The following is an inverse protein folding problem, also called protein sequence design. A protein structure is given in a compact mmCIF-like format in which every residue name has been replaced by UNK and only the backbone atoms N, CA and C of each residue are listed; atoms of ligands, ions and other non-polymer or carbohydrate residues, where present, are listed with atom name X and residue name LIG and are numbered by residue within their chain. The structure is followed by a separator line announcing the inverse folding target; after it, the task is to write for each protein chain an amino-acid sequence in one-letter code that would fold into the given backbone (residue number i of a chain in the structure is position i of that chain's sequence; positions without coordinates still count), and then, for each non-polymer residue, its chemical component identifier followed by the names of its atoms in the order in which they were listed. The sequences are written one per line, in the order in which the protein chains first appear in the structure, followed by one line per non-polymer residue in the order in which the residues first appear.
data_IF_006096121213
#
_entry.id   IF_006096121213
#
_cell.length_a   1.000
_cell.length_b   1.000
_cell.length_c   1.000
_cell.angle_alpha   90.00
_cell.angle_beta   90.00
_cell.angle_gamma   90.00
#
_symmetry.space_group_name_H-M   'P 1'
#
loop_
_entity.id
_entity.type
_entity.pdbx_description
1 polymer ?
#
# COMPACT_ATOMS: atom_id res chain seq x y z
N UNK A 1 -61.64 15.56 -0.38
CA UNK A 1 -60.31 15.78 1.44
C UNK A 1 -60.59 14.63 2.03
N UNK A 2 -61.01 14.06 2.68
CA UNK A 2 -60.91 12.67 3.41
C UNK A 2 -59.67 11.88 2.79
N UNK A 3 -60.29 11.14 1.70
CA UNK A 3 -59.72 10.28 0.80
C UNK A 3 -58.01 10.76 0.92
N UNK A 4 -57.74 11.94 0.21
CA UNK A 4 -56.35 12.38 0.01
C UNK A 4 -55.95 12.57 1.96
N UNK A 5 -56.12 12.82 2.81
CA UNK A 5 -55.63 12.91 4.11
C UNK A 5 -55.38 11.02 4.53
N UNK A 6 -56.58 10.31 4.18
CA UNK A 6 -55.92 8.86 4.28
C UNK A 6 -55.32 8.35 3.44
N UNK A 7 -55.23 8.61 2.37
CA UNK A 7 -53.86 8.24 1.49
C UNK A 7 -52.30 8.84 1.43
N UNK A 8 -52.86 10.51 2.11
CA UNK A 8 -51.51 10.35 3.17
C UNK A 8 -51.03 10.22 4.42
N UNK A 9 -51.69 10.18 5.23
CA UNK A 9 -51.32 9.12 6.41
C UNK A 9 -50.38 7.91 6.13
N UNK A 10 -50.79 7.19 5.24
CA UNK A 10 -50.73 5.41 5.16
C UNK A 10 -49.30 5.94 4.31
N UNK A 11 -49.09 6.56 3.39
CA UNK A 11 -47.49 7.40 2.61
C UNK A 11 -46.67 7.69 3.47
N UNK A 12 -46.90 7.96 4.61
CA UNK A 12 -46.01 8.27 5.76
C UNK A 12 -45.17 7.24 6.31
N UNK A 13 -45.95 5.69 6.93
CA UNK A 13 -45.13 4.90 7.48
C UNK A 13 -44.67 3.67 6.16
N UNK A 14 -44.94 4.42 5.22
CA UNK A 14 -44.73 3.49 3.54
C UNK A 14 -43.17 4.06 3.44
N UNK A 15 -43.21 5.39 3.17
CA UNK A 15 -42.21 6.07 3.06
C UNK A 15 -41.11 5.70 3.96
N UNK A 16 -41.53 5.66 5.27
CA UNK A 16 -40.59 5.78 6.34
C UNK A 16 -39.75 4.36 5.99
N UNK A 17 -40.54 3.25 5.89
CA UNK A 17 -40.22 1.88 6.06
C UNK A 17 -39.16 1.66 4.67
N UNK A 18 -39.79 2.19 3.37
CA UNK A 18 -38.95 2.20 2.34
C UNK A 18 -37.43 2.66 2.35
N UNK A 19 -37.56 4.05 3.27
CA UNK A 19 -36.03 4.87 3.22
C UNK A 19 -35.45 3.75 4.65
N UNK A 20 -35.60 3.71 5.84
CA UNK A 20 -35.11 2.72 6.56
C UNK A 20 -34.83 1.41 6.49
N UNK A 21 -35.54 0.61 4.95
CA UNK A 21 -34.81 -0.94 4.14
C UNK A 21 -34.09 -0.43 3.29
N UNK A 22 -34.23 0.60 2.62
CA UNK A 22 -33.13 1.43 1.48
C UNK A 22 -32.37 2.35 1.78
N UNK A 23 -31.98 3.68 1.69
CA UNK A 23 -31.48 4.81 2.11
C UNK A 23 -30.84 4.58 3.54
N UNK A 24 -31.61 3.98 4.73
CA UNK A 24 -30.81 4.22 5.70
C UNK A 24 -30.18 3.23 5.92
N UNK A 25 -30.36 2.04 5.32
CA UNK A 25 -28.91 0.89 5.40
C UNK A 25 -27.91 1.67 4.70
N UNK A 26 -27.98 2.09 4.01
CA UNK A 26 -26.72 2.50 3.30
C UNK A 26 -25.92 4.01 4.06
N UNK A 27 -27.28 4.65 4.83
CA UNK A 27 -26.69 5.59 5.69
C UNK A 27 -26.05 5.25 7.18
N UNK A 28 -26.26 3.88 7.58
CA UNK A 28 -25.48 3.08 8.62
C UNK A 28 -24.11 2.32 8.38
N UNK A 29 -24.39 1.72 7.03
CA UNK A 29 -23.25 1.40 6.83
C UNK A 29 -22.04 2.94 6.44
N UNK A 30 -22.13 3.60 5.52
CA UNK A 30 -21.55 5.21 5.57
C UNK A 30 -21.16 5.29 6.87
N UNK A 31 -21.97 5.11 7.89
CA UNK A 31 -21.62 5.81 9.30
C UNK A 31 -20.29 4.94 9.97
N UNK A 32 -20.55 3.35 9.57
CA UNK A 32 -19.58 2.44 10.07
C UNK A 32 -18.00 2.50 9.25
N UNK A 33 -18.59 3.02 7.96
CA UNK A 33 -17.09 3.29 6.67
C UNK A 33 -16.28 4.37 7.83
N UNK A 34 -17.18 5.10 8.00
CA UNK A 34 -16.43 7.26 8.68
C UNK A 34 -16.09 6.80 9.85
N UNK A 35 -16.47 5.84 10.47
CA UNK A 35 -15.71 5.57 12.14
C UNK A 35 -14.54 4.52 11.77
N UNK A 36 -14.42 3.69 10.61
CA UNK A 36 -12.96 2.92 10.59
C UNK A 36 -12.08 3.91 9.54
N UNK A 37 -12.66 5.00 9.02
CA UNK A 37 -12.02 6.52 8.25
C UNK A 37 -11.34 7.73 9.20
N UNK A 38 -12.31 7.39 10.50
CA UNK A 38 -11.51 8.77 11.87
C UNK A 38 -10.43 7.71 12.35
N UNK A 39 -10.71 6.43 12.58
CA UNK A 39 -9.72 5.53 13.32
C UNK A 39 -8.45 5.44 12.16
N UNK A 40 -8.27 5.24 10.86
CA UNK A 40 -7.22 5.03 10.13
C UNK A 40 -6.69 6.60 10.41
N UNK A 41 -7.46 8.09 10.38
CA UNK A 41 -6.47 9.28 10.63
C UNK A 41 -5.76 9.51 12.13
N UNK A 42 -6.71 8.58 12.85
CA UNK A 42 -5.74 8.62 14.21
C UNK A 42 -4.61 7.88 14.08
N UNK A 43 -4.62 6.63 13.41
CA UNK A 43 -3.67 6.20 13.01
C UNK A 43 -2.52 6.63 12.53
N UNK A 44 -3.06 7.19 11.41
CA UNK A 44 -1.83 8.00 10.55
C UNK A 44 -0.97 8.66 11.29
N UNK A 45 -2.24 9.60 12.51
CA UNK A 45 -1.03 10.78 13.42
C UNK A 45 -0.17 9.76 14.22
N UNK A 46 -0.20 9.03 14.70
CA UNK A 46 0.65 7.87 15.45
C UNK A 46 1.22 6.92 14.88
N UNK A 47 1.42 7.66 13.09
CA UNK A 47 2.43 6.67 11.77
C UNK A 47 2.65 5.11 11.85
N UNK A 48 1.19 4.72 12.48
CA UNK A 48 0.82 2.86 12.54
C UNK A 48 0.22 2.74 11.36
N UNK A 49 0.98 2.81 9.85
CA UNK A 49 0.61 2.66 8.71
C UNK A 49 -0.24 1.21 8.47
N UNK A 50 0.41 0.27 9.18
CA UNK A 50 -0.40 -1.15 8.84
C UNK A 50 -1.76 -1.07 9.37
N UNK A 51 -2.07 -0.02 10.43
CA UNK A 51 -3.12 -0.14 11.35
C UNK A 51 -4.03 0.66 10.31
N UNK A 52 -4.04 1.74 9.27
CA UNK A 52 -4.14 2.70 8.73
C UNK A 52 -4.58 1.97 7.22
N UNK A 53 -3.72 1.06 6.79
CA UNK A 53 -4.23 0.46 5.78
C UNK A 53 -5.15 -0.87 6.29
N UNK A 54 -5.02 -1.54 7.12
CA UNK A 54 -6.68 -2.12 7.68
C UNK A 54 -7.55 -1.77 7.94
N UNK A 55 -7.91 -0.58 8.54
CA UNK A 55 -9.02 0.62 8.45
C UNK A 55 -9.08 1.17 7.15
N UNK A 56 -8.75 1.21 6.40
CA UNK A 56 -9.05 1.72 4.69
C UNK A 56 -9.76 0.86 3.62
N UNK A 57 -9.22 -0.36 4.29
CA UNK A 57 -9.43 -1.76 3.72
C UNK A 57 -10.98 -2.38 4.30
N UNK A 58 -11.26 -2.08 5.76
CA UNK A 58 -12.03 -2.19 6.39
C UNK A 58 -13.64 -1.05 6.23
N UNK A 59 -13.33 0.23 5.39
CA UNK A 59 -14.17 1.15 5.11
C UNK A 59 -14.63 1.04 4.04
N UNK A 60 -13.64 0.56 3.12
CA UNK A 60 -13.80 -0.12 1.58
C UNK A 60 -14.94 -1.31 1.35
N UNK A 61 -14.63 -1.88 2.32
CA UNK A 61 -15.67 -3.61 2.73
C UNK A 61 -16.92 -2.93 2.91
N UNK A 62 -17.49 -1.56 3.88
CA UNK A 62 -18.83 -1.43 4.23
C UNK A 62 -19.32 -0.06 3.58
N UNK A 63 -18.51 0.68 2.48
CA UNK A 63 -19.11 1.69 1.87
C UNK A 63 -19.61 1.21 1.32
N UNK A 64 -20.99 2.58 1.05
CA UNK A 64 -22.11 2.03 0.19
C UNK A 64 -22.35 3.46 -0.82
N UNK A 65 -21.63 3.74 -1.74
CA UNK A 65 -21.82 4.93 -2.11
C UNK A 65 -21.41 5.00 -3.63
N UNK A 66 -22.67 5.46 -4.37
CA UNK A 66 -22.53 6.18 -5.54
C UNK A 66 -21.29 6.95 -5.88
N UNK A 67 -21.00 8.15 -5.28
CA UNK A 67 -19.74 8.58 -5.49
C UNK A 67 -18.02 8.16 -5.64
N UNK A 68 -17.62 7.97 -6.70
CA UNK A 68 -16.59 6.64 -7.11
C UNK A 68 -15.54 7.84 -6.68
N UNK A 69 -15.46 9.22 -6.40
CA UNK A 69 -14.33 10.08 -5.56
C UNK A 69 -13.80 9.91 -3.84
N UNK A 70 -14.98 9.23 -3.29
CA UNK A 70 -14.71 8.94 -2.28
C UNK A 70 -13.86 7.40 -1.81
N UNK A 71 -14.35 6.48 -2.90
CA UNK A 71 -13.29 5.40 -3.09
C UNK A 71 -12.16 5.50 -3.27
N UNK A 72 -12.02 6.35 -4.34
CA UNK A 72 -10.67 6.64 -4.90
C UNK A 72 -9.84 6.96 -3.38
N UNK A 73 -10.52 8.09 -3.47
CA UNK A 73 -9.91 8.81 -2.03
C UNK A 73 -9.42 8.15 -1.02
N UNK A 74 -10.02 6.99 -0.43
CA UNK A 74 -9.82 5.80 0.34
C UNK A 74 -8.99 4.63 -0.48
N UNK A 75 -8.45 4.30 -1.50
CA UNK A 75 -7.83 3.57 -2.17
C UNK A 75 -6.43 4.54 -2.30
N UNK A 76 -6.14 5.83 -2.49
CA UNK A 76 -5.14 6.29 -2.93
C UNK A 76 -4.53 6.21 -1.43
N UNK A 77 -5.22 7.20 -0.12
CA UNK A 77 -4.54 6.89 0.88
C UNK A 77 -4.45 5.56 1.80
N UNK A 78 -4.80 4.76 1.23
CA UNK A 78 -4.62 3.09 1.77
C UNK A 78 -3.23 2.64 1.17
N UNK A 79 -3.22 2.93 -0.32
CA UNK A 79 -1.72 2.66 -0.57
C UNK A 79 -0.45 3.54 -0.72
N UNK A 80 -0.68 4.85 -0.08
CA UNK A 80 -0.09 5.56 0.29
C UNK A 80 0.62 5.14 1.96
N UNK A 81 -0.60 4.35 3.05
CA UNK A 81 -0.20 3.58 3.73
C UNK A 81 0.39 2.29 3.96
N UNK A 82 0.51 1.96 2.53
CA UNK A 82 1.16 0.36 2.22
C UNK A 82 2.49 0.11 1.94
N UNK A 83 3.07 2.06 1.23
CA UNK A 83 4.44 2.10 0.88
C UNK A 83 4.94 2.70 2.04
N UNK A 84 4.17 3.27 3.45
CA UNK A 84 5.05 3.26 4.82
C UNK A 84 4.66 2.19 5.36
N UNK A 85 4.17 1.02 5.28
CA UNK A 85 4.06 -0.34 6.11
C UNK A 85 4.76 -1.46 5.34
N UNK A 86 5.75 -0.79 4.78
CA UNK A 86 6.78 -1.93 3.90
C UNK A 86 5.95 -2.99 2.65
N UNK A 87 4.77 -2.64 2.43
CA UNK A 87 3.74 -2.98 1.17
C UNK A 87 4.13 -2.60 -0.33
N UNK A 88 5.44 -2.56 -0.47
CA UNK A 88 5.64 -1.53 -1.58
C UNK A 88 4.95 -2.06 -2.96
N UNK A 89 5.38 -3.46 -3.23
CA UNK A 89 4.54 -4.15 -4.69
C UNK A 89 3.15 -3.97 -4.73
N UNK A 90 2.39 -4.18 -3.16
CA UNK A 90 1.17 -4.15 -2.84
C UNK A 90 0.13 -2.87 -3.54
N UNK A 91 1.29 -1.50 -3.02
CA UNK A 91 0.54 -0.04 -2.69
C UNK A 91 1.06 0.07 -4.60
N UNK A 92 2.00 -0.43 -5.10
CA UNK A 92 2.70 -0.22 -6.74
C UNK A 92 1.34 -0.53 -7.64
N UNK A 93 0.66 -2.18 -7.35
CA UNK A 93 -0.35 -2.25 -8.22
C UNK A 93 -1.27 -1.62 -8.04
N UNK A 94 -1.89 -0.94 -6.81
CA UNK A 94 -3.13 -0.70 -6.58
C UNK A 94 -2.96 1.05 -6.93
N UNK A 95 -1.75 1.47 -6.76
CA UNK A 95 -1.50 3.05 -7.77
C UNK A 95 -1.82 3.24 -8.86
N UNK A 96 -1.45 1.94 -9.66
CA UNK A 96 -0.87 1.48 -11.17
C UNK A 96 -2.75 1.30 -11.61
N UNK A 97 -3.35 0.54 -10.98
CA UNK A 97 -4.76 0.19 -11.07
C UNK A 97 -5.61 1.28 -10.87
N UNK A 98 -5.47 2.21 -9.71
CA UNK A 98 -6.23 3.12 -9.83
C UNK A 98 -5.58 4.55 -10.66
N UNK A 99 -4.62 4.58 -10.79
CA UNK A 99 -3.99 5.73 -12.23
C UNK A 99 -4.85 5.19 -13.22
N UNK A 100 -5.11 4.11 -13.62
CA UNK A 100 -5.60 3.71 -14.84
C UNK A 100 -7.07 4.00 -15.31
N UNK A 101 -7.68 3.96 -13.61
CA UNK A 101 -9.17 4.19 -13.49
C UNK A 101 -9.51 5.44 -14.00
N UNK A 102 -8.57 6.06 -13.14
CA UNK A 102 -8.56 8.07 -13.26
C UNK A 102 -8.42 8.38 -14.73
N UNK A 103 -6.94 7.81 -15.04
CA UNK A 103 -7.45 8.23 -16.25
C UNK A 103 -8.28 8.11 -17.83
N UNK A 104 -8.90 6.82 -17.47
CA UNK A 104 -10.06 6.77 -18.89
C UNK A 104 -11.37 7.35 -18.02
N UNK A 105 -11.33 8.12 -17.00
CA UNK A 105 -12.37 8.65 -16.21
C UNK A 105 -12.61 10.17 -16.65
N UNK A 106 -13.22 11.20 -17.72
CA UNK A 106 -13.83 11.80 -18.47
C UNK A 106 -13.94 12.56 -17.29
N UNK A 107 -14.42 12.37 -16.09
CA UNK A 107 -14.50 12.95 -14.87
C UNK A 107 -14.19 12.63 -13.24
N UNK A 108 -12.74 12.55 -13.66
CA UNK A 108 -11.70 11.96 -12.80
C UNK A 108 -11.70 13.56 -11.82
N UNK A 109 -11.55 13.62 -10.86
CA UNK A 109 -11.28 14.65 -9.81
C UNK A 109 -9.61 14.94 -10.26
N UNK A 110 -9.57 16.36 -10.70
CA UNK A 110 -8.50 16.54 -11.09
C UNK A 110 -7.11 16.41 -9.81
N UNK A 111 -7.66 16.81 -8.29
CA UNK A 111 -6.70 16.56 -7.82
C UNK A 111 -6.39 14.56 -6.76
N UNK A 112 -7.41 13.95 -7.00
CA UNK A 112 -7.15 12.83 -6.57
C UNK A 112 -6.09 12.18 -8.06
N UNK A 113 -6.08 12.77 -9.50
CA UNK A 113 -5.41 12.24 -10.41
C UNK A 113 -4.16 12.83 -10.26
N UNK A 114 -3.86 14.35 -9.52
CA UNK A 114 -2.73 14.73 -9.27
C UNK A 114 -1.39 14.19 -8.17
N UNK A 115 -2.51 13.46 -7.24
CA UNK A 115 -1.64 12.88 -5.85
C UNK A 115 -1.78 11.32 -6.01
N UNK A 116 -2.57 10.85 -6.92
CA UNK A 116 -2.05 9.66 -7.45
C UNK A 116 -1.10 9.40 -8.04
N UNK A 117 -0.98 10.25 -9.00
CA UNK A 117 0.62 10.56 -10.28
C UNK A 117 1.97 11.04 -9.18
N UNK A 118 1.64 11.17 -8.14
CA UNK A 118 2.87 11.65 -7.26
C UNK A 118 3.06 10.84 -5.93
N UNK A 119 2.45 10.21 -5.55
CA UNK A 119 2.23 8.60 -4.93
C UNK A 119 2.97 7.75 -6.12
N UNK A 120 2.61 7.35 -7.19
CA UNK A 120 2.84 6.33 -7.98
C UNK A 120 4.31 6.75 -8.26
N UNK A 121 4.82 7.80 -9.06
CA UNK A 121 6.07 7.87 -8.64
C UNK A 121 6.96 7.64 -7.94
N UNK A 122 6.58 8.34 -6.31
CA UNK A 122 7.18 8.13 -5.01
C UNK A 122 7.48 6.46 -5.05
N UNK A 123 6.33 5.46 -5.40
CA UNK A 123 6.67 4.41 -5.31
C UNK A 123 7.72 3.45 -6.43
N UNK A 124 7.71 4.38 -8.00
CA UNK A 124 8.69 3.54 -8.69
C UNK A 124 9.77 4.24 -8.33
N UNK A 125 10.43 5.53 -7.66
CA UNK A 125 11.44 6.13 -6.69
C UNK A 125 11.51 4.79 -5.69
N UNK A 126 11.04 4.40 -4.74
CA UNK A 126 11.65 3.72 -3.80
C UNK A 126 11.57 2.04 -4.46
N UNK A 127 10.79 1.57 -5.82
CA UNK A 127 10.93 0.10 -6.13
C UNK A 127 12.29 0.28 -6.92
N UNK A 128 12.83 1.34 -7.81
CA UNK A 128 13.88 1.34 -7.78
C UNK A 128 15.09 0.98 -6.89
N UNK A 129 14.84 2.50 -5.53
CA UNK A 129 16.12 1.71 -4.78
C UNK A 129 16.22 0.21 -4.45
N UNK A 130 15.15 -0.54 -4.63
CA UNK A 130 15.20 -1.87 -3.84
C UNK A 130 15.91 -2.29 -4.78
N UNK A 131 15.28 -2.79 -6.17
CA UNK A 131 16.03 -3.13 -7.43
C UNK A 131 17.55 -3.01 -7.33
N UNK A 132 17.92 -1.95 -7.54
CA UNK A 132 19.44 -1.38 -7.45
C UNK A 132 20.36 -2.29 -6.07
N UNK A 133 19.66 -2.47 -5.01
CA UNK A 133 20.16 -3.00 -3.72
C UNK A 133 19.88 -4.67 -4.00
N UNK A 134 19.15 -5.17 -4.84
CA UNK A 134 19.18 -6.47 -5.12
C UNK A 134 19.92 -6.77 -6.36
N UNK A 135 20.70 -5.76 -6.78
CA UNK A 135 21.83 -6.22 -8.34
C UNK A 135 20.92 -6.05 -9.11
N UNK A 136 19.64 -6.01 -9.38
CA UNK A 136 18.95 -5.71 -10.71
C UNK A 136 19.66 -5.22 -11.82
N UNK A 137 20.04 -5.64 -13.06
CA UNK A 137 20.59 -5.06 -14.34
C UNK A 137 19.85 -4.02 -14.46
N UNK A 138 20.60 -3.08 -14.67
CA UNK A 138 20.48 -1.13 -15.25
C UNK A 138 18.87 -0.87 -15.94
N UNK A 139 18.83 -2.39 -17.21
CA UNK A 139 17.92 -1.97 -18.05
C UNK A 139 16.57 -2.05 -17.25
N UNK A 140 16.25 -2.64 -15.89
CA UNK A 140 14.83 -2.90 -15.05
C UNK A 140 14.33 -2.01 -14.64
N UNK A 141 15.87 -1.31 -13.79
CA UNK A 141 15.29 0.36 -12.98
C UNK A 141 14.96 0.91 -13.34
N UNK A 142 16.30 1.32 -14.34
CA UNK A 142 16.27 2.62 -14.93
C UNK A 142 14.43 3.23 -15.81
N UNK A 143 13.52 2.15 -16.03
CA UNK A 143 12.45 2.48 -16.83
C UNK A 143 11.27 2.65 -15.35
N UNK A 144 11.57 2.39 -14.33
CA UNK A 144 10.52 2.82 -13.13
C UNK A 144 11.26 3.96 -12.79
N UNK A 145 12.91 4.22 -12.94
CA UNK A 145 13.21 5.83 -12.38
C UNK A 145 12.83 6.82 -13.15
N UNK A 146 13.01 6.21 -14.60
CA UNK A 146 12.73 7.44 -15.80
C UNK A 146 11.06 8.01 -15.75
N UNK A 147 10.24 7.17 -15.49
CA UNK A 147 9.26 7.14 -15.30
C UNK A 147 8.53 8.19 -14.15
N UNK A 148 9.01 7.71 -12.83
CA UNK A 148 8.95 9.10 -11.64
C UNK A 148 9.66 10.05 -11.90
N UNK A 149 10.51 10.38 -12.65
CA UNK A 149 11.65 11.65 -13.15
C UNK A 149 10.51 12.50 -14.05
N UNK A 150 9.82 11.56 -15.27
CA UNK A 150 9.02 12.44 -16.03
C UNK A 150 7.73 12.84 -15.31
N UNK A 151 6.92 12.44 -14.63
CA UNK A 151 6.04 12.30 -13.56
C UNK A 151 6.45 13.55 -12.96
N UNK A 152 7.57 13.64 -11.83
CA UNK A 152 7.75 14.96 -10.90
C UNK A 152 8.18 16.36 -11.47
N UNK A 153 9.09 16.01 -12.84
CA UNK A 153 8.98 16.97 -13.37
C UNK A 153 7.70 17.71 -13.97
N UNK A 154 6.96 16.91 -14.66
CA UNK A 154 5.24 17.76 -15.11
C UNK A 154 4.73 18.06 -13.91
N UNK A 155 4.32 17.64 -12.46
CA UNK A 155 3.99 17.99 -11.39
C UNK A 155 4.28 19.20 -10.96
N UNK A 156 6.19 19.27 -11.14
CA UNK A 156 6.26 20.79 -10.60
C UNK A 156 6.39 21.72 -11.39
N UNK A 157 6.08 21.79 -12.60
CA UNK A 157 5.56 22.59 -13.85
C UNK A 157 3.96 23.07 -13.43
N UNK A 158 3.26 22.11 -13.28
CA UNK A 158 1.69 22.09 -13.23
C UNK A 158 1.56 22.86 -12.00
N UNK A 159 2.25 22.49 -10.66
CA UNK A 159 2.34 23.23 -9.63
C UNK A 159 2.92 24.74 -9.41
N UNK A 160 3.92 24.83 -10.77
CA UNK A 160 4.13 26.60 -10.65
C UNK A 160 3.28 27.29 -11.74
N UNK A 161 2.63 26.40 -12.66
CA UNK A 161 0.97 27.26 -13.15
C UNK A 161 0.06 27.77 -12.53
N UNK A 162 -0.18 26.96 -11.36
CA UNK A 162 -1.54 27.07 -10.65
C UNK A 162 -1.01 27.84 -9.54
N UNK A 163 0.53 28.43 -9.38
CA UNK A 163 0.89 29.17 -8.02
C UNK A 163 1.24 28.63 -6.54
N UNK A 164 0.88 27.22 -6.87
CA UNK A 164 1.61 26.19 -5.42
C UNK A 164 3.13 26.42 -5.15
N UNK A 165 3.94 27.24 -4.88
CA UNK A 165 5.46 27.29 -5.03
C UNK A 165 5.57 26.18 -3.78
N UNK A 166 5.12 25.41 -2.91
CA UNK A 166 5.33 24.77 -1.92
C UNK A 166 5.26 23.34 -2.59
N UNK A 167 4.05 22.75 -3.00
CA UNK A 167 4.16 21.91 -4.18
C UNK A 167 5.07 21.69 -5.17
N UNK A 168 5.17 23.03 -6.08
CA UNK A 168 6.78 23.00 -6.70
C UNK A 168 7.96 22.80 -6.78
N UNK A 169 8.42 23.20 -5.12
CA UNK A 169 9.40 22.93 -4.51
C UNK A 169 9.35 21.78 -4.18
N UNK A 170 8.63 21.20 -3.30
CA UNK A 170 8.62 19.61 -3.19
C UNK A 170 8.77 18.89 -4.00
N UNK A 171 8.36 18.85 -5.61
CA UNK A 171 8.19 18.08 -7.08
C UNK A 171 9.93 18.12 -7.49
N UNK A 172 10.13 19.24 -7.12
CA UNK A 172 11.35 19.74 -7.80
C UNK A 172 12.62 18.65 -7.04
N UNK A 173 12.37 18.85 -5.80
CA UNK A 173 13.48 18.13 -5.16
C UNK A 173 13.08 16.45 -5.06
N UNK A 174 11.66 15.68 -4.70
CA UNK A 174 11.66 14.75 -5.34
C UNK A 174 12.52 14.16 -6.80
N UNK A 175 11.97 15.27 -7.98
CA UNK A 175 12.86 15.22 -9.28
C UNK A 175 14.48 14.83 -9.11
N UNK A 176 14.92 15.61 -8.06
CA UNK A 176 16.49 15.86 -8.14
C UNK A 176 16.78 14.83 -7.34
N UNK A 177 16.32 14.17 -6.41
CA UNK A 177 16.15 12.77 -5.80
C UNK A 177 16.20 11.74 -6.51
N UNK A 178 15.08 11.71 -7.42
CA UNK A 178 15.43 10.18 -8.47
C UNK A 178 16.30 10.66 -9.36
N UNK A 179 16.57 12.13 -10.02
CA UNK A 179 18.20 12.12 -10.87
C UNK A 179 19.13 11.19 -10.03
N UNK A 180 19.65 11.77 -8.99
CA UNK A 180 20.32 11.46 -7.83
C UNK A 180 20.78 10.16 -7.96
N UNK A 181 19.70 9.28 -7.24
CA UNK A 181 19.20 8.01 -7.35
C UNK A 181 19.81 7.18 -8.63
N UNK A 182 19.49 7.98 -9.85
CA UNK A 182 19.88 6.84 -11.16
C UNK A 182 21.00 7.13 -11.18
N UNK A 183 21.78 8.41 -10.62
CA UNK A 183 23.59 8.89 -11.18
C UNK A 183 24.49 7.91 -10.33
N UNK A 184 23.78 7.99 -8.78
CA UNK A 184 24.81 6.49 -7.54
C UNK A 184 25.23 6.13 -8.10
N UNK A 185 26.19 5.23 -8.00
CA UNK A 185 26.54 4.15 -7.58
C UNK A 185 26.18 3.47 -6.61
N UNK A 186 26.64 2.14 -6.65
CA UNK A 186 25.70 0.83 -6.01
C UNK A 186 26.58 1.21 -4.83
N UNK A 187 27.72 1.10 -4.59
CA UNK A 187 28.38 1.19 -3.01
C UNK A 187 27.88 2.62 -2.26
N UNK A 188 28.07 3.86 -3.04
CA UNK A 188 27.46 4.87 -2.44
C UNK A 188 25.90 4.90 -2.27
N UNK A 189 24.84 3.81 -2.53
CA UNK A 189 23.69 3.88 -2.44
C UNK A 189 23.79 2.68 -1.04
N UNK A 190 24.70 1.51 -1.14
CA UNK A 190 24.85 0.92 0.10
C UNK A 190 25.06 1.21 1.67
N UNK A 191 25.69 2.56 1.46
CA UNK A 191 26.46 3.42 2.30
C UNK A 191 25.23 4.31 3.12
N UNK A 192 24.44 4.58 2.05
CA UNK A 192 22.94 5.32 2.55
C UNK A 192 21.70 4.31 3.65
N UNK A 193 21.31 5.26 4.93
CA UNK A 193 19.91 4.56 5.31
C UNK A 193 19.17 4.44 4.44
N UNK A 194 18.47 2.68 4.73
CA UNK A 194 17.42 2.59 4.43
C UNK A 194 16.35 3.56 4.12
N UNK A 195 15.23 4.06 3.37
CA UNK A 195 13.53 4.47 3.39
C UNK A 195 13.00 3.59 4.80
N UNK A 196 12.80 4.46 5.22
CA UNK A 196 11.53 3.43 5.64
C UNK A 196 10.16 2.53 4.92
N UNK A 197 10.25 3.14 4.11
CA UNK A 197 9.60 2.13 2.83
C UNK A 197 10.28 1.10 2.70
N UNK A 198 11.53 1.13 2.57
CA UNK A 198 12.76 -0.07 2.11
C UNK A 198 12.57 -0.98 3.10
N UNK A 199 12.59 -0.41 4.84
CA UNK A 199 13.48 -1.29 5.76
C UNK A 199 12.97 -2.70 5.83
N UNK A 200 11.82 -3.28 5.20
CA UNK A 200 11.49 -4.70 5.15
C UNK A 200 10.82 -5.52 3.96
N UNK A 201 12.56 -4.99 2.92
CA UNK A 201 12.07 -5.99 1.39
C UNK A 201 11.78 -7.35 2.42
N UNK A 202 10.42 -7.90 1.53
CA UNK A 202 9.92 -8.93 1.78
C UNK A 202 10.58 -10.52 0.46
N UNK A 203 11.11 -9.75 -0.17
CA UNK A 203 12.21 -10.53 -1.35
C UNK A 203 12.92 -11.48 -0.03
N UNK A 204 13.70 -10.85 0.68
CA UNK A 204 14.92 -11.06 1.17
C UNK A 204 16.12 -11.32 0.69
N UNK A 205 16.13 -10.87 -0.36
CA UNK A 205 17.10 -10.78 -1.87
C UNK A 205 17.82 -9.57 -1.25
N UNK A 206 16.89 -8.38 -0.81
CA UNK A 206 17.83 -7.63 -1.12
C UNK A 206 19.30 -8.01 0.16
N UNK A 207 20.31 -7.27 -0.41
CA UNK A 207 21.82 -6.91 -0.23
C UNK A 207 21.93 -6.36 0.81
N UNK A 208 21.27 -5.66 1.39
CA UNK A 208 21.47 -4.79 2.05
C UNK A 208 21.55 -5.19 3.76
N UNK A 209 23.14 -4.24 4.35
CA UNK A 209 23.63 -4.86 5.16
C UNK A 209 22.92 -5.10 6.58
N UNK A 210 21.33 -5.04 6.53
CA UNK A 210 20.00 -5.31 7.62
C UNK A 210 20.18 -7.16 7.35
N UNK A 211 20.57 -8.20 6.95
CA UNK A 211 20.92 -9.16 7.41
C UNK A 211 21.25 -9.24 8.63
N UNK A 212 20.06 -9.45 9.76
CA UNK A 212 20.57 -9.80 11.05
C UNK A 212 21.44 -10.86 11.33
N UNK A 213 22.69 -10.37 11.90
CA UNK A 213 23.22 -11.84 11.92
C UNK A 213 22.36 -12.84 12.69
N UNK A 214 22.56 -14.14 11.59
CA UNK A 214 21.78 -15.08 12.08
C UNK A 214 21.72 -15.85 13.37
N UNK A 215 20.34 -15.37 13.95
CA UNK A 215 20.64 -16.47 15.76
C UNK A 215 21.96 -17.37 15.37
N UNK A 216 22.92 -17.26 16.13
CA UNK A 216 24.10 -18.27 16.46
C UNK A 216 23.03 -19.83 17.02
N UNK A 217 23.15 -20.96 16.62
CA UNK A 217 21.86 -21.70 17.34
C UNK A 217 22.46 -21.66 18.60
N UNK A 218 21.16 -21.51 19.66
CA UNK A 218 21.42 -21.66 21.53
C UNK A 218 21.92 -23.29 21.65
N UNK A 219 23.64 -23.10 21.98
CA UNK A 219 24.00 -24.02 22.50
C UNK A 219 23.60 -24.45 23.88
N UNK A 220 22.53 -25.42 24.19
CA UNK A 220 21.57 -25.75 25.36
C UNK A 220 20.56 -25.92 25.71
N UNK A 221 19.58 -27.27 24.89
CA UNK A 221 19.07 -27.59 25.33
C UNK A 221 19.13 -29.69 25.30
N UNK A 222 19.31 -29.98 26.59
CA UNK A 222 19.90 -31.17 26.99
C UNK A 222 19.22 -32.36 25.86
N UNK A 223 19.44 -33.33 25.06
CA UNK A 223 18.61 -34.02 24.44
C UNK A 223 18.00 -35.03 25.28
N UNK A 224 16.64 -35.34 25.57
CA UNK A 224 16.12 -35.95 26.37
C UNK A 224 16.24 -37.25 26.09
N UNK A 225 17.13 -38.31 27.09
CA UNK A 225 17.08 -39.22 26.44
C UNK A 225 16.03 -40.34 25.60
N UNK A 226 15.78 -40.66 24.60
CA UNK A 226 14.91 -41.50 23.78
C UNK A 226 15.04 -43.21 24.81
N UNK A 227 13.81 -42.80 24.86
CA UNK A 227 13.35 -44.57 25.30
C UNK A 227 12.87 -45.53 24.54
N UNK A 228 13.59 -45.68 23.75
CA UNK A 228 12.78 -46.86 22.22
C UNK A 228 14.37 -47.33 21.73
N UNK A 229 14.37 -48.72 22.82
CA UNK A 229 14.99 -49.81 22.36
C UNK A 229 14.60 -50.82 21.10
N UNK A 230 15.19 -50.89 20.34
CA UNK A 230 14.95 -51.20 19.12
C UNK A 230 16.21 -52.06 18.53
N UNK A 231 16.61 -53.71 19.32
CA UNK A 231 17.31 -54.74 18.99
C UNK A 231 17.21 -54.47 17.06
N UNK A 232 18.47 -54.04 16.61
CA UNK A 232 18.65 -54.90 15.75
C UNK A 232 19.84 -55.96 16.02
N UNK A 233 19.32 -57.27 15.47
CA UNK A 233 19.52 -58.04 15.51
C UNK A 233 21.03 -58.72 14.62
N UNK A 234 21.91 -59.42 15.07
CA UNK A 234 23.77 -59.47 14.06
C UNK A 234 23.39 -59.64 12.18
N UNK A 235 23.72 -59.36 11.16
CA UNK A 235 23.46 -59.80 10.00
C UNK A 235 23.79 -61.26 10.01
N UNK A 236 22.93 -61.60 9.03
CA UNK A 236 23.01 -63.01 8.20
C UNK A 236 24.45 -62.99 7.42
N UNK A 237 25.17 -64.20 7.84
CA UNK A 237 25.98 -64.62 7.34
C UNK A 237 25.83 -65.54 6.03
N UNK A 238 26.95 -65.02 5.06
CA UNK A 238 26.69 -65.39 3.51
C UNK A 238 27.21 -66.60 3.44
N UNK A 239 26.29 -67.60 2.77
CA UNK A 239 26.50 -68.95 2.16
C UNK A 239 24.81 -68.57 1.52
N UNK A 240 25.36 -68.46 0.08
CA UNK A 240 25.26 -69.80 -1.07
C UNK A 240 24.46 -70.58 -1.94
N UNK A 241 24.17 -70.04 -3.15
CA UNK A 241 24.20 -71.04 -4.43
C UNK A 241 23.63 -69.92 -5.41
#
# INVERSE_FOLDING_TARGET
MRLALLLAWIAVPVGFAFYHFGPGQDAVQNELAGLELRKASLDSSNERWAAVDASCSAALETLETDLPEVEQRIRLERAKARMLSQQLPAAYDDLTSLLDELEKSESADAKILTETRAAMASAEYYLTWLMRLEGEPREHWELEIESARQTYRLLAEEAKESGDEKAAEQYTEDLEASIRLARMDLTELEALDLPGQCKSCSSGQCNCKCKKPGKKPSNGKKKSKDARGASSGPPADGSGS
#
